data_IF_505945418912
#
_entry.id   IF_505945418912
#
_cell.length_a   1.000
_cell.length_b   1.000
_cell.length_c   1.000
_cell.angle_alpha   90.00
_cell.angle_beta   90.00
_cell.angle_gamma   90.00
#
_symmetry.space_group_name_H-M   'P 1'
#
loop_
_entity.id
_entity.type
_entity.pdbx_description
1 polymer ?
#
# COMPACT_ATOMS: atom_id res chain seq x y z
N UNK A 1 4.98 -10.16 -6.20
CA UNK A 1 6.19 -9.20 -6.66
C UNK A 1 5.83 -8.24 -5.78
N UNK A 2 6.47 -8.04 -5.17
CA UNK A 2 6.47 -6.10 -4.16
C UNK A 2 7.42 -5.65 -4.68
N UNK A 3 7.10 -4.62 -5.12
CA UNK A 3 8.15 -3.55 -5.82
C UNK A 3 8.04 -2.32 -4.48
N UNK A 4 9.78 -2.09 -4.09
CA UNK A 4 10.00 -0.73 -2.96
C UNK A 4 10.86 0.03 -3.87
N UNK A 5 10.44 1.35 -4.12
CA UNK A 5 10.87 2.68 -4.84
C UNK A 5 11.06 4.12 -3.75
N UNK A 6 12.46 4.25 -3.94
CA UNK A 6 12.01 5.27 -3.08
C UNK A 6 11.86 6.60 -3.90
N UNK A 7 11.34 6.35 -5.15
CA UNK A 7 11.12 7.79 -6.10
C UNK A 7 9.51 7.17 -6.47
N UNK A 8 8.66 8.38 -6.46
CA UNK A 8 7.17 8.09 -6.31
C UNK A 8 6.31 8.84 -7.77
N UNK A 9 6.34 8.03 -8.49
CA UNK A 9 5.51 8.93 -10.05
C UNK A 9 3.95 8.09 -9.86
N UNK A 10 2.89 9.10 -9.98
CA UNK A 10 1.46 8.44 -10.21
C UNK A 10 0.81 7.58 -10.74
N UNK A 11 0.36 6.32 -10.82
CA UNK A 11 0.40 5.22 -11.17
C UNK A 11 -0.70 5.31 -12.39
N UNK A 12 -0.37 5.04 -13.87
CA UNK A 12 -1.87 4.71 -14.54
C UNK A 12 -2.68 4.10 -14.22
N UNK A 13 -3.85 4.12 -14.40
CA UNK A 13 -4.70 3.13 -14.98
C UNK A 13 -5.46 2.85 -13.66
N UNK A 14 -5.60 4.33 -13.00
CA UNK A 14 -6.27 4.45 -11.34
C UNK A 14 -7.26 3.93 -11.76
N UNK A 15 -7.87 3.01 -10.72
CA UNK A 15 -9.14 2.63 -10.57
C UNK A 15 -10.15 3.57 -9.35
N UNK A 16 -9.22 3.32 -8.40
CA UNK A 16 -9.70 3.97 -7.27
C UNK A 16 -8.27 4.71 -6.32
N UNK A 17 -8.63 5.89 -5.93
CA UNK A 17 -7.86 6.28 -4.87
C UNK A 17 -8.16 7.07 -3.69
N UNK A 18 -7.18 6.36 -2.46
CA UNK A 18 -7.61 7.33 -1.23
C UNK A 18 -6.61 7.97 -0.76
N UNK A 19 -6.53 8.79 -0.52
CA UNK A 19 -5.31 9.95 0.34
C UNK A 19 -5.38 9.82 1.64
N UNK A 20 -4.44 10.05 2.26
CA UNK A 20 -3.87 9.85 3.87
C UNK A 20 -4.09 8.67 4.24
N UNK A 21 -3.65 7.71 3.58
CA UNK A 21 -4.03 6.04 4.34
C UNK A 21 -2.54 5.64 4.76
N UNK A 22 -2.55 5.09 6.04
CA UNK A 22 -1.84 4.71 6.86
C UNK A 22 -1.28 3.43 5.86
N UNK A 23 -0.09 2.71 5.82
CA UNK A 23 0.28 1.29 5.66
C UNK A 23 0.93 0.74 6.92
N UNK A 24 0.66 -0.51 7.42
CA UNK A 24 1.17 -1.40 8.31
C UNK A 24 1.19 -2.56 7.65
N UNK A 25 2.62 -3.24 8.07
CA UNK A 25 3.02 -4.02 7.38
C UNK A 25 3.35 -5.12 8.73
N UNK A 26 2.79 -6.32 9.12
CA UNK A 26 3.01 -6.87 10.23
C UNK A 26 3.09 -6.04 11.20
N UNK A 27 2.25 -5.26 11.37
CA UNK A 27 1.74 -4.44 12.93
C UNK A 27 2.84 -3.52 12.94
N UNK A 28 3.30 -2.97 12.05
CA UNK A 28 4.63 -2.29 11.89
C UNK A 28 4.19 -1.04 10.96
N UNK A 29 3.77 0.25 11.73
CA UNK A 29 3.53 1.49 10.58
C UNK A 29 4.67 1.86 10.15
N UNK A 30 4.96 1.81 8.62
CA UNK A 30 5.84 2.28 7.51
C UNK A 30 5.44 4.37 7.47
N UNK A 31 4.15 4.41 7.70
CA UNK A 31 3.86 5.85 7.49
C UNK A 31 3.00 6.40 6.85
N UNK A 32 2.19 7.03 5.72
CA UNK A 32 0.97 7.65 5.73
C UNK A 32 1.03 8.31 4.55
N UNK A 33 0.43 7.97 3.26
CA UNK A 33 0.74 8.09 1.78
C UNK A 33 -0.62 7.53 1.26
N UNK A 34 -0.49 7.95 -0.39
CA UNK A 34 -1.73 7.80 -0.70
C UNK A 34 -1.81 6.39 -2.10
N UNK A 35 -2.85 5.44 -1.19
CA UNK A 35 -3.62 4.74 -1.54
C UNK A 35 -3.90 4.67 -2.98
N UNK A 36 -3.39 3.53 -3.94
CA UNK A 36 -3.95 3.36 -5.01
C UNK A 36 -4.00 2.10 -5.42
N UNK A 37 -5.37 1.90 -6.38
CA UNK A 37 -5.85 0.54 -6.88
C UNK A 37 -6.45 0.59 -8.34
N UNK A 38 -5.15 0.30 -9.03
CA UNK A 38 -5.03 -0.27 -10.45
C UNK A 38 -5.32 -1.07 -10.94
N UNK A 39 -5.49 -1.26 -12.65
CA UNK A 39 -5.98 -2.65 -13.11
C UNK A 39 -4.61 -4.20 -12.86
N UNK A 40 -3.76 -3.53 -12.32
CA UNK A 40 -2.26 -4.64 -12.59
C UNK A 40 -1.79 -4.30 -10.93
N UNK A 41 -1.85 -3.66 -10.22
CA UNK A 41 -1.52 -3.69 -9.27
C UNK A 41 -2.13 -3.03 -7.55
N UNK A 42 -1.60 -2.79 -6.85
CA UNK A 42 -2.19 -1.95 -5.13
C UNK A 42 -0.60 -1.22 -5.44
N UNK A 43 -0.89 0.02 -5.38
CA UNK A 43 0.50 0.89 -5.29
C UNK A 43 0.15 1.81 -3.84
N UNK A 44 0.94 1.88 -2.67
CA UNK A 44 1.04 2.98 -1.14
C UNK A 44 2.12 3.77 -1.82
N UNK A 45 2.13 5.29 -2.14
CA UNK A 45 3.16 6.08 -2.00
C UNK A 45 2.81 7.42 -2.27
N UNK A 46 3.76 8.40 -2.40
CA UNK A 46 3.29 9.81 -2.33
C UNK A 46 3.09 10.28 -1.37
N UNK A 47 3.44 9.98 -0.11
CA UNK A 47 3.66 10.45 1.30
C UNK A 47 4.49 10.57 2.02
N UNK A 48 4.63 10.69 3.65
CA UNK A 48 5.51 10.65 4.51
C UNK A 48 5.92 9.67 5.53
N UNK A 49 7.07 9.03 5.77
CA UNK A 49 7.31 8.22 5.69
C UNK A 49 7.51 8.44 7.81
N UNK A 50 7.36 6.85 8.93
CA UNK A 50 7.18 7.40 10.04
C UNK A 50 8.35 8.25 10.90
N UNK A 51 9.36 8.28 10.27
CA UNK A 51 10.40 9.09 10.50
C UNK A 51 10.43 10.55 10.32
N UNK A 52 9.48 10.80 9.49
CA UNK A 52 9.06 12.09 8.85
C UNK A 52 9.87 12.69 7.44
N UNK A 53 10.79 11.28 7.02
CA UNK A 53 10.87 12.02 5.75
C UNK A 53 10.20 11.28 4.66
N UNK A 54 10.32 11.49 3.05
CA UNK A 54 9.58 10.88 1.95
C UNK A 54 9.16 9.22 2.48
N UNK A 55 8.31 8.95 2.32
CA UNK A 55 7.59 7.71 2.19
C UNK A 55 8.38 6.56 1.41
N UNK A 56 8.67 5.43 1.29
CA UNK A 56 8.89 4.74 0.41
C UNK A 56 7.52 4.63 -0.80
N UNK A 57 7.92 4.49 -2.14
CA UNK A 57 6.42 3.58 -2.55
C UNK A 57 6.68 2.13 -2.98
N UNK A 58 5.43 1.58 -2.15
CA UNK A 58 5.26 0.11 -2.45
C UNK A 58 4.44 0.13 -3.20
N UNK A 59 4.42 -1.22 -4.73
CA UNK A 59 3.28 -1.66 -5.18
C UNK A 59 3.16 -3.10 -5.47
N UNK A 60 2.27 -3.55 -5.25
CA UNK A 60 2.04 -5.12 -4.89
C UNK A 60 1.14 -5.43 -6.47
N UNK A 61 1.98 -6.25 -6.98
CA UNK A 61 1.58 -6.59 -8.30
C UNK A 61 0.33 -7.91 -7.87
N UNK A 62 -0.64 -7.86 -8.99
CA UNK A 62 -1.48 -9.02 -9.05
C UNK A 62 -0.52 -9.99 -10.26
N UNK A 63 -0.55 -11.09 -9.61
CA UNK A 63 -2.07 -11.80 -8.40
C UNK A 63 -1.20 -12.25 -6.85
N UNK A 64 -0.36 -11.26 -6.57
CA UNK A 64 0.43 -11.64 -5.15
C UNK A 64 -0.62 -11.45 -3.84
N UNK A 65 -1.39 -10.85 -4.50
CA UNK A 65 -2.02 -10.61 -3.35
C UNK A 65 -3.29 -12.50 -3.41
N UNK A 66 -3.06 -12.74 -2.25
CA UNK A 66 -3.49 -14.10 -1.91
C UNK A 66 -5.14 -13.86 -1.51
N UNK A 67 -5.19 -12.92 -0.33
CA UNK A 67 -6.79 -12.58 0.18
C UNK A 67 -6.28 -11.16 0.62
N UNK A 68 -7.82 -10.51 0.10
CA UNK A 68 -8.33 -8.90 1.00
C UNK A 68 -9.14 -9.02 1.25
N UNK A 69 -9.07 -8.25 2.17
CA UNK A 69 -10.36 -8.21 3.35
C UNK A 69 -11.06 -6.85 3.79
N UNK A 70 -12.23 -6.44 4.33
CA UNK A 70 -12.61 -4.97 4.70
C UNK A 70 -12.63 -4.93 6.31
N UNK A 71 -12.22 -4.75 7.14
CA UNK A 71 -12.30 -4.48 8.12
C UNK A 71 -13.16 -3.30 9.03
N UNK A 72 -14.37 -3.48 9.32
CA UNK A 72 -15.09 -1.89 9.40
C UNK A 72 -14.83 -1.43 11.04
N UNK A 73 -14.71 -2.63 11.64
CA UNK A 73 -14.48 -1.79 13.26
C UNK A 73 -13.34 -2.21 14.03
N UNK A 74 -12.55 -1.99 14.59
CA UNK A 74 -12.52 -0.71 15.20
C UNK A 74 -12.48 0.72 14.74
N UNK A 75 -11.69 0.33 13.78
CA UNK A 75 -11.36 1.01 11.98
C UNK A 75 -11.45 0.87 11.16
N UNK A 76 -12.17 1.55 9.91
CA UNK A 76 -12.14 0.64 8.69
C UNK A 76 -10.37 0.78 8.05
N UNK A 77 -10.40 -0.34 7.59
CA UNK A 77 -9.45 -0.34 6.97
C UNK A 77 -8.82 -1.89 5.81
N UNK A 78 -8.11 -1.58 4.51
CA UNK A 78 -8.30 -3.11 3.57
C UNK A 78 -7.08 -3.68 4.30
N UNK A 79 -7.57 -4.89 4.66
CA UNK A 79 -6.05 -6.14 4.90
C UNK A 79 -6.03 -6.77 3.73
N UNK A 80 -4.48 -6.96 3.58
CA UNK A 80 -3.93 -7.85 2.14
C UNK A 80 -3.66 -8.61 2.75
N UNK A 81 -2.95 -10.00 2.66
CA UNK A 81 -2.11 -11.30 2.11
C UNK A 81 -1.77 -11.47 1.53
N UNK A 82 -0.15 -11.47 1.94
CA UNK A 82 0.75 -11.58 0.36
C UNK A 82 0.85 -13.50 0.23
N UNK A 83 1.25 -14.10 -0.92
CA UNK A 83 1.40 -15.06 -0.92
C UNK A 83 2.84 -15.46 -0.48
N UNK A 84 3.55 -14.96 0.30
CA UNK A 84 5.09 -15.22 0.79
C UNK A 84 5.51 -13.95 1.89
N UNK A 85 6.08 -14.90 2.43
CA UNK A 85 6.78 -13.78 3.69
C UNK A 85 7.82 -12.37 2.90
N UNK A 86 7.89 -11.02 3.32
CA UNK A 86 8.54 -10.10 3.08
C UNK A 86 9.53 -10.30 3.88
N UNK A 87 10.77 -11.28 3.27
CA UNK A 87 11.94 -10.92 4.21
C UNK A 87 13.12 -10.04 3.86
#
# INVERSE_FOLDING_TARGET
MVVVSHSFSEPEGIIMQTPSTKLLVNDQELGTATLYITHHDVVWGGGVGSNGGPSPTISLLYPNISLHAIQREPTPALYMVLSYELR
#
